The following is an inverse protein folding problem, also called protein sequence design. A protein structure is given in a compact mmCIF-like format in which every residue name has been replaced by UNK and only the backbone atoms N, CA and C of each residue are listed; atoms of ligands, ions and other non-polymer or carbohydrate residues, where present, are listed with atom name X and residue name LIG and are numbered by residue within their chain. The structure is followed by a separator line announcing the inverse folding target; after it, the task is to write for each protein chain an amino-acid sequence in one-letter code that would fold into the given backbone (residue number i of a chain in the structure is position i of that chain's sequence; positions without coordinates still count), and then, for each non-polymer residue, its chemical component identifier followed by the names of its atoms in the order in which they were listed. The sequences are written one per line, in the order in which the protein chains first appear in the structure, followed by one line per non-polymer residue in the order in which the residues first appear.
data_IF_232318864698
#
_entry.id   IF_232318864698
#
_cell.length_a   1.000
_cell.length_b   1.000
_cell.length_c   1.000
_cell.angle_alpha   90.00
_cell.angle_beta   90.00
_cell.angle_gamma   90.00
#
_symmetry.space_group_name_H-M   'P 1'
#
loop_
_entity.id
_entity.type
_entity.pdbx_description
1 polymer ?
#
# COMPACT_ATOMS: atom_id res chain seq x y z
N UNK A 1 4.12 2.58 -17.41
CA UNK A 1 4.07 2.36 -16.60
C UNK A 1 2.13 1.58 -16.25
N UNK A 2 1.81 0.31 -16.26
CA UNK A 2 0.29 -0.28 -16.64
C UNK A 2 0.18 0.18 -15.12
N UNK A 3 -0.67 0.48 -15.26
CA UNK A 3 -1.77 0.51 -13.82
C UNK A 3 -2.95 -0.54 -13.76
N UNK A 4 -2.99 -1.35 -12.72
CA UNK A 4 -4.09 -2.17 -12.58
C UNK A 4 -4.84 -1.96 -11.25
N UNK A 5 -6.13 -1.83 -11.77
CA UNK A 5 -6.70 -1.61 -10.13
C UNK A 5 -6.70 -3.32 -9.70
N UNK A 6 -6.79 -3.55 -8.24
CA UNK A 6 -6.52 -4.79 -7.74
C UNK A 6 -7.65 -4.80 -6.61
N UNK A 7 -8.68 -3.97 -6.76
CA UNK A 7 -9.73 -4.10 -5.31
C UNK A 7 -9.54 -3.25 -4.45
N UNK A 8 -10.94 -2.97 -4.20
CA UNK A 8 -11.10 -1.66 -3.45
C UNK A 8 -10.68 -0.42 -3.47
N UNK A 9 -9.91 0.31 -3.10
CA UNK A 9 -9.20 1.19 -2.98
C UNK A 9 -7.39 0.50 -3.28
N UNK A 10 -7.49 -0.55 -3.82
CA UNK A 10 -5.98 -0.72 -4.21
C UNK A 10 -5.63 -0.81 -5.65
N UNK A 11 -4.53 -0.45 -5.58
CA UNK A 11 -3.75 0.03 -6.88
C UNK A 11 -2.57 -0.76 -7.27
N UNK A 12 -1.95 -1.82 -8.19
CA UNK A 12 -0.42 -2.16 -8.35
C UNK A 12 -0.39 -1.40 -9.70
N UNK A 13 1.00 -0.48 -9.76
CA UNK A 13 1.53 -0.08 -10.76
C UNK A 13 2.64 -0.55 -10.94
N UNK A 14 2.93 -0.86 -12.06
CA UNK A 14 4.31 -1.65 -12.39
C UNK A 14 4.72 -1.30 -13.92
N UNK A 15 5.92 -1.39 -14.14
CA UNK A 15 6.72 -1.78 -15.18
C UNK A 15 7.87 -2.71 -15.37
N UNK A 16 8.85 -2.57 -16.13
CA UNK A 16 10.14 -3.52 -16.26
C UNK A 16 11.26 -3.39 -14.99
N UNK A 17 11.06 -2.34 -14.40
CA UNK A 17 11.97 -1.98 -13.47
C UNK A 17 11.25 -1.91 -11.58
N UNK A 18 10.19 -2.15 -11.76
CA UNK A 18 9.63 -1.44 -10.06
C UNK A 18 7.97 -2.07 -10.25
N UNK A 19 7.09 -2.61 -9.16
CA UNK A 19 6.49 -3.19 -8.82
C UNK A 19 5.63 -2.45 -7.59
N UNK A 20 4.55 -1.56 -7.80
CA UNK A 20 4.13 -0.51 -6.34
C UNK A 20 3.28 -0.54 -6.18
N UNK A 21 2.44 -1.35 -5.24
CA UNK A 21 1.18 -1.48 -4.32
C UNK A 21 0.53 -0.20 -3.39
N UNK A 22 -0.43 -0.15 -3.69
CA UNK A 22 -1.11 0.79 -2.88
C UNK A 22 -2.21 0.48 -2.10
N UNK A 23 -2.57 0.62 -0.91
CA UNK A 23 -3.43 0.39 -0.48
C UNK A 23 -4.14 -1.24 -0.53
N UNK A 24 -3.09 -2.54 -0.87
CA UNK A 24 -3.86 -3.35 -0.57
C UNK A 24 -4.54 -3.94 -0.12
N UNK A 25 -5.83 -4.60 -0.38
CA UNK A 25 -6.98 -5.30 0.37
C UNK A 25 -7.93 -6.72 -0.37
N UNK A 26 -7.03 -7.58 -0.10
CA UNK A 26 -7.21 -8.42 -1.10
C UNK A 26 -7.87 -9.71 -0.18
N UNK A 27 -7.94 -9.44 1.38
CA UNK A 27 -8.44 -10.42 2.12
C UNK A 27 -10.22 -10.54 2.18
N UNK A 28 -10.42 -11.21 3.10
CA UNK A 28 -12.27 -10.94 3.77
C UNK A 28 -11.85 -10.08 5.18
N UNK A 29 -11.04 -9.63 5.49
CA UNK A 29 -10.83 -9.27 7.01
C UNK A 29 -12.14 -7.87 7.60
N UNK A 30 -12.33 -7.31 6.51
CA UNK A 30 -13.69 -5.92 6.79
C UNK A 30 -15.18 -7.19 7.02
N UNK A 31 -15.42 -7.80 5.88
CA UNK A 31 -16.54 -8.85 6.65
C UNK A 31 -16.11 -9.69 7.65
N UNK A 32 -15.25 -9.97 8.22
CA UNK A 32 -14.84 -11.18 9.41
C UNK A 32 -15.38 -10.13 10.50
N UNK A 33 -14.87 -8.36 10.31
CA UNK A 33 -15.59 -7.74 11.20
C UNK A 33 -16.85 -7.23 11.48
N UNK A 34 -17.63 -7.06 10.63
CA UNK A 34 -18.71 -7.02 9.86
C UNK A 34 -19.56 -7.40 8.94
N UNK A 35 -20.21 -7.72 8.54
CA UNK A 35 -20.77 -8.43 7.80
C UNK A 35 -21.61 -7.61 6.50
N UNK A 36 -21.87 -6.68 6.78
CA UNK A 36 -22.47 -5.80 5.85
C UNK A 36 -21.30 -4.94 4.94
N UNK A 37 -19.89 -5.12 5.38
CA UNK A 37 -18.76 -4.80 4.33
C UNK A 37 -18.26 -5.87 3.41
N UNK A 38 -19.10 -7.30 2.98
CA UNK A 38 -18.81 -7.82 2.03
C UNK A 38 -18.39 -7.12 0.65
N UNK A 39 -17.51 -7.93 0.20
CA UNK A 39 -17.09 -7.32 -0.71
C UNK A 39 -17.96 -7.75 -2.10
N UNK A 40 -17.86 -7.22 -2.70
CA UNK A 40 -19.05 -7.52 -4.04
C UNK A 40 -18.42 -7.79 -5.38
N UNK A 41 -17.05 -8.43 -5.57
CA UNK A 41 -16.45 -8.67 -6.37
C UNK A 41 -15.08 -9.94 -6.05
N UNK A 42 -15.06 -10.81 -6.44
CA UNK A 42 -13.89 -11.73 -5.91
C UNK A 42 -12.59 -11.78 -6.37
N UNK A 43 -11.71 -11.28 -5.69
CA UNK A 43 -10.24 -10.86 -5.80
C UNK A 43 -9.43 -12.15 -6.71
N UNK A 44 -8.54 -11.49 -7.53
CA UNK A 44 -7.80 -12.49 -8.35
C UNK A 44 -6.54 -13.00 -7.23
N UNK A 45 -6.81 -14.30 -7.01
CA UNK A 45 -5.29 -14.86 -6.22
C UNK A 45 -3.55 -14.60 -6.71
N UNK A 46 -3.33 -14.49 -8.04
CA UNK A 46 -2.62 -13.95 -8.93
C UNK A 46 -1.68 -12.30 -7.99
N UNK A 47 -2.46 -11.48 -7.55
CA UNK A 47 -2.33 -10.07 -6.74
C UNK A 47 -1.53 -10.86 -5.72
N UNK A 48 -1.55 -11.69 -5.05
CA UNK A 48 -0.97 -12.06 -3.95
C UNK A 48 0.17 -12.67 -3.84
N UNK A 49 0.17 -12.72 -4.94
CA UNK A 49 1.83 -13.95 -5.34
C UNK A 49 2.88 -12.54 -6.31
N UNK A 50 2.77 -11.79 -6.21
CA UNK A 50 3.34 -10.25 -6.70
C UNK A 50 4.71 -9.62 -5.42
N UNK A 51 5.82 -10.05 -5.93
CA UNK A 51 6.87 -9.69 -5.49
C UNK A 51 6.78 -7.76 -5.10
N UNK A 52 6.30 -6.88 -4.63
CA UNK A 52 6.21 -5.58 -4.46
C UNK A 52 7.59 -4.95 -4.44
N UNK A 53 7.98 -4.03 -5.23
CA UNK A 53 8.94 -3.69 -4.41
C UNK A 53 9.12 -2.17 -3.43
N UNK A 54 7.83 -1.72 -3.55
CA UNK A 54 6.94 -0.43 -2.93
C UNK A 54 5.89 -1.07 -2.08
N UNK A 55 5.49 -0.83 -1.37
CA UNK A 55 3.92 -0.75 -0.83
C UNK A 55 3.53 0.68 -0.25
N UNK A 56 2.50 1.17 -0.48
CA UNK A 56 2.12 2.61 -0.24
C UNK A 56 0.97 2.70 0.96
N UNK A 57 1.05 2.60 1.96
CA UNK A 57 -0.16 2.35 2.95
C UNK A 57 -0.89 3.95 3.52
N UNK A 58 -1.94 4.28 2.74
CA UNK A 58 -2.32 5.79 2.94
C UNK A 58 -2.76 6.39 4.58
N UNK A 59 -3.46 5.05 4.68
CA UNK A 59 -3.67 5.31 6.31
C UNK A 59 -4.30 4.29 7.11
N UNK A 60 -4.54 3.93 7.84
CA UNK A 60 -4.56 2.51 9.22
C UNK A 60 -6.27 1.81 9.19
N UNK A 61 -6.71 2.12 8.25
CA UNK A 61 -8.22 1.53 8.02
C UNK A 61 -7.86 -0.25 7.47
N UNK A 62 -8.70 -0.76 7.55
CA UNK A 62 -8.60 -2.12 7.34
C UNK A 62 -8.55 -2.80 6.21
N UNK A 63 -9.19 -1.80 5.03
CA UNK A 63 -9.54 -2.06 3.75
C UNK A 63 -8.38 -1.25 3.19
N UNK A 64 -7.23 -1.05 3.79
CA UNK A 64 -5.87 0.16 3.45
C UNK A 64 -4.81 -0.95 3.98
N UNK A 65 -4.72 -1.00 5.28
CA UNK A 65 -3.81 -1.66 6.13
C UNK A 65 -4.21 -2.87 6.29
N UNK A 66 -4.81 -4.24 5.12
CA UNK A 66 -4.87 -5.58 5.63
C UNK A 66 -4.47 -6.01 6.19
N UNK A 67 -3.93 -6.47 7.77
CA UNK A 67 -2.71 -7.17 7.64
C UNK A 67 -2.80 -8.60 7.34
N UNK A 68 -4.31 -9.45 6.83
CA UNK A 68 -3.89 -10.89 5.96
C UNK A 68 -3.32 -10.55 4.92
N UNK A 69 -3.68 -9.54 4.44
CA UNK A 69 -3.36 -8.84 2.90
C UNK A 69 -1.31 -8.50 2.74
N UNK A 70 -0.93 -8.18 3.90
CA UNK A 70 0.31 -7.78 4.39
C UNK A 70 1.19 -9.10 4.60
N UNK A 71 0.43 -10.16 5.16
CA UNK A 71 1.35 -11.03 5.52
C UNK A 71 1.76 -11.61 4.30
N UNK A 72 1.26 -11.82 2.95
CA UNK A 72 1.41 -12.32 2.05
C UNK A 72 2.98 -11.90 0.80
N UNK A 73 2.56 -10.12 1.31
CA UNK A 73 3.97 -9.53 0.76
C UNK A 73 4.96 -9.40 1.90
N UNK A 74 4.81 -9.06 2.90
CA UNK A 74 6.19 -8.95 3.76
C UNK A 74 6.32 -9.98 5.05
N UNK A 75 5.29 -11.24 5.44
CA UNK A 75 5.52 -12.04 5.77
C UNK A 75 6.76 -13.24 5.35
N UNK A 76 7.90 -13.56 5.42
CA UNK A 76 9.12 -14.76 5.06
C UNK A 76 9.33 -13.96 3.95
N UNK A 77 9.35 -12.97 3.68
CA UNK A 77 10.05 -12.31 2.27
C UNK A 77 11.02 -11.04 3.07
N UNK A 78 11.32 -10.14 2.40
CA UNK A 78 12.71 -9.76 2.36
C UNK A 78 12.89 -8.36 1.62
N UNK A 79 13.07 -7.07 1.82
CA UNK A 79 13.82 -6.26 0.73
C UNK A 79 12.56 -5.36 -0.24
N UNK A 80 11.46 -4.97 1.12
CA UNK A 80 10.25 -3.88 0.50
C UNK A 80 10.41 -2.70 0.77
N UNK A 81 10.03 -1.63 0.62
CA UNK A 81 9.87 -0.44 1.34
C UNK A 81 8.86 -0.53 1.18
N UNK A 82 8.37 0.18 2.55
CA UNK A 82 6.70 0.32 2.85
C UNK A 82 6.71 1.58 3.25
N UNK A 83 6.08 2.84 2.58
CA UNK A 83 5.95 4.14 2.96
C UNK A 83 4.40 4.29 3.46
N UNK A 84 4.27 4.57 4.46
CA UNK A 84 3.30 4.40 5.50
C UNK A 84 2.83 5.60 6.46
N UNK A 85 1.59 5.95 6.32
CA UNK A 85 1.30 7.28 7.03
C UNK A 85 1.27 6.69 8.81
N UNK A 86 1.33 7.66 9.79
CA UNK A 86 1.71 7.61 11.32
C UNK A 86 1.18 6.05 11.71
N UNK A 87 0.20 6.26 11.34
CA UNK A 87 -1.07 5.24 11.99
C UNK A 87 -0.68 3.69 11.54
N UNK A 88 -0.57 3.59 10.37
CA UNK A 88 -0.94 2.42 9.49
C UNK A 88 0.93 2.36 10.05
N UNK A 89 1.85 2.70 9.89
CA UNK A 89 3.04 2.22 9.78
C UNK A 89 3.41 2.00 11.34
N UNK A 90 2.57 2.23 12.64
CA UNK A 90 2.88 1.93 13.89
C UNK A 90 2.11 0.44 13.60
N UNK A 91 1.30 -0.11 13.05
CA UNK A 91 0.78 -1.55 12.49
C UNK A 91 1.81 -2.18 12.17
N UNK A 92 2.61 -1.49 10.93
CA UNK A 92 3.09 -2.68 10.02
C UNK A 92 4.51 -3.04 10.40
N UNK A 93 5.26 -2.11 11.09
CA UNK A 93 6.97 -1.96 11.27
C UNK A 93 6.97 -3.06 12.07
N UNK A 94 6.32 -4.31 12.45
CA UNK A 94 7.02 -5.00 13.09
C UNK A 94 6.47 -6.27 12.46
N UNK A 95 6.29 -6.56 11.50
CA UNK A 95 6.28 -7.73 10.49
C UNK A 95 7.81 -8.37 10.01
N UNK A 96 8.85 -7.76 10.77
CA UNK A 96 10.08 -8.05 10.22
C UNK A 96 10.92 -6.90 9.84
N UNK A 97 12.70 -7.26 10.62
CA UNK A 97 13.69 -6.38 10.28
C UNK A 97 13.85 -6.12 8.79
N UNK A 98 13.52 -7.06 8.05
CA UNK A 98 14.04 -7.47 6.82
C UNK A 98 13.63 -6.15 5.49
N UNK A 99 13.16 -5.55 6.33
CA UNK A 99 12.06 -4.13 5.11
C UNK A 99 12.60 -3.45 5.38
N UNK A 100 12.16 -2.00 4.39
CA UNK A 100 12.28 -1.09 4.84
C UNK A 100 11.10 0.00 5.54
N UNK A 101 11.09 0.11 6.30
CA UNK A 101 9.51 1.13 6.86
C UNK A 101 9.85 2.67 7.16
N UNK A 102 9.13 3.22 6.10
CA UNK A 102 9.61 4.30 5.93
C UNK A 102 8.30 5.08 6.79
N UNK A 103 8.02 5.89 7.82
CA UNK A 103 7.50 6.99 8.43
C UNK A 103 6.81 7.79 7.04
N UNK A 104 5.69 7.98 6.65
CA UNK A 104 5.35 8.62 5.29
C UNK A 104 4.13 9.53 5.33
N UNK A 105 4.60 10.74 6.51
CA UNK A 105 3.87 11.76 6.56
C UNK A 105 3.12 12.65 6.11
N UNK A 106 2.38 13.69 5.84
CA UNK A 106 2.25 14.78 5.13
C UNK A 106 3.11 15.79 4.90
N UNK A 107 3.91 15.76 3.68
CA UNK A 107 5.43 16.44 3.48
C UNK A 107 6.53 15.73 2.99
N UNK A 108 6.28 14.26 3.95
CA UNK A 108 7.46 13.69 3.17
C UNK A 108 7.72 13.59 2.14
N UNK A 109 9.02 12.92 1.21
CA UNK A 109 9.08 13.01 0.33
C UNK A 109 10.75 11.45 0.51
N UNK A 110 10.29 10.56 -0.36
CA UNK A 110 10.79 9.23 -0.17
C UNK A 110 11.33 8.86 -1.50
N UNK A 111 12.50 8.46 -2.18
CA UNK A 111 12.84 7.86 -3.39
C UNK A 111 13.43 6.53 -3.17
N UNK A 112 13.07 5.61 -3.97
CA UNK A 112 12.49 4.03 -3.97
C UNK A 112 12.99 3.93 -5.92
N UNK A 113 14.41 3.41 -6.35
CA UNK A 113 14.34 2.87 -7.66
C UNK A 113 14.71 4.22 -8.93
N UNK A 114 14.82 5.59 -8.49
CA UNK A 114 14.61 6.87 -9.01
C UNK A 114 13.41 7.31 -9.24
N UNK A 115 12.20 6.50 -8.44
CA UNK A 115 10.88 7.37 -8.38
C UNK A 115 10.81 8.08 -6.43
N UNK A 116 10.53 9.47 -7.23
CA UNK A 116 9.64 9.99 -5.99
C UNK A 116 8.85 9.99 -5.30
N UNK A 117 8.40 9.50 -3.98
CA UNK A 117 7.10 9.58 -3.97
C UNK A 117 6.90 10.48 -2.77
N UNK A 118 5.82 11.13 -2.89
CA UNK A 118 5.41 13.20 -1.92
C UNK A 118 4.39 11.97 -1.02
N UNK A 119 3.79 12.99 -0.29
CA UNK A 119 3.23 12.58 0.67
C UNK A 119 2.46 13.83 0.69
N UNK A 120 1.13 13.93 0.81
CA UNK A 120 0.36 15.25 0.58
C UNK A 120 -0.47 15.02 2.11
N UNK A 121 -0.96 16.12 2.18
CA UNK A 121 -2.39 16.29 3.03
C UNK A 121 -3.56 15.32 2.75
N UNK A 122 -4.56 14.69 2.96
CA UNK A 122 -5.65 14.08 3.02
C UNK A 122 -6.96 13.95 4.02
N UNK A 123 -7.84 14.59 3.73
CA UNK A 123 -9.05 14.99 4.72
C UNK A 123 -9.56 13.48 4.91
N UNK A 124 -9.86 12.98 6.15
CA UNK A 124 -9.66 11.29 6.46
C UNK A 124 -10.44 11.76 7.36
N UNK A 125 -11.20 10.66 8.40
CA UNK A 125 -11.98 10.05 9.78
C UNK A 125 -10.25 9.76 10.18
N UNK A 126 -9.03 9.16 9.91
CA UNK A 126 -7.96 8.60 10.50
C UNK A 126 -7.23 10.02 10.00
N UNK A 127 -6.74 10.69 11.20
CA UNK A 127 -6.42 12.19 11.03
C UNK A 127 -4.88 12.22 10.36
N UNK A 128 -3.85 11.19 10.00
CA UNK A 128 -2.83 10.88 10.06
C UNK A 128 -2.99 10.23 8.26
N UNK A 129 -4.39 10.09 7.73
CA UNK A 129 -4.28 9.86 6.33
C UNK A 129 -3.58 10.65 5.34
N UNK A 130 -2.86 10.20 4.60
CA UNK A 130 -2.09 10.97 3.08
C UNK A 130 -2.61 10.45 1.80
N UNK A 131 -2.13 11.25 1.15
CA UNK A 131 -2.28 11.26 -0.44
C UNK A 131 -1.20 11.03 -0.72
N UNK A 132 -0.89 10.28 -1.95
CA UNK A 132 0.91 10.37 -2.74
C UNK A 132 0.31 10.49 -3.83
N UNK A 133 1.73 11.09 -4.33
CA UNK A 133 1.77 11.55 -5.82
C UNK A 133 3.31 11.10 -5.97
N UNK A 134 3.29 10.98 -6.91
CA UNK A 134 4.32 10.29 -7.73
C UNK A 134 4.67 10.59 -9.46
N UNK A 135 5.69 10.17 -10.02
CA UNK A 135 6.15 10.56 -11.64
C UNK A 135 6.96 9.56 -11.95
N UNK A 136 6.42 9.14 -13.27
CA UNK A 136 7.16 8.17 -13.74
C UNK A 136 6.86 8.71 -15.45
N UNK A 137 7.99 8.70 -16.23
CA UNK A 137 8.20 9.12 -17.90
C UNK A 137 7.41 10.29 -17.92
N UNK A 138 7.35 10.92 -17.25
CA UNK A 138 7.02 12.63 -17.43
C UNK A 138 5.11 12.13 -17.50
N UNK A 139 4.66 11.35 -16.74
CA UNK A 139 3.41 10.98 -16.30
C UNK A 139 3.70 11.11 -14.27
N UNK A 140 2.39 11.84 -14.04
CA UNK A 140 1.97 12.09 -12.76
C UNK A 140 0.92 11.73 -12.12
N UNK A 141 0.94 10.73 -10.95
CA UNK A 141 0.26 9.78 -10.54
C UNK A 141 -0.30 10.46 -9.16
N UNK A 142 -1.93 11.03 -8.94
CA UNK A 142 -2.59 10.91 -7.48
C UNK A 142 -3.65 10.33 -6.83
#
# INVERSE_FOLDING_TARGET
MKVTWIGQAGFLFENENIKIIIDPYLSDSCYKVNPRLKRNYSVEESFLKINPDVIVLTHSHLDHADPETLDYYLKDKSGVTVLASENAWNKVRTYGSEHNYVLFNNGTEFTVKGITFKAVYACHSDNQAVGVVFSVNNKTYY
#
